data_IF_908808798336
#
_entry.id   IF_908808798336
#
_cell.length_a   1.000
_cell.length_b   1.000
_cell.length_c   1.000
_cell.angle_alpha   90.00
_cell.angle_beta   90.00
_cell.angle_gamma   90.00
#
_symmetry.space_group_name_H-M   'P 1'
#
loop_
_entity.id
_entity.type
_entity.pdbx_description
1 polymer ?
#
# COMPACT_ATOMS: atom_id res chain seq x y z
N UNK A 1 11.02 7.04 -12.45
CA UNK A 1 11.88 7.67 -11.92
C UNK A 1 13.35 7.68 -11.34
N UNK A 2 13.11 7.05 -10.08
CA UNK A 2 14.30 6.81 -9.58
C UNK A 2 15.71 6.27 -10.21
N UNK A 3 15.50 5.37 -11.16
CA UNK A 3 16.99 5.06 -11.76
C UNK A 3 17.24 5.78 -12.86
N UNK A 4 16.38 6.73 -13.35
CA UNK A 4 16.73 7.84 -14.43
C UNK A 4 17.52 9.26 -13.78
N UNK A 5 16.81 9.43 -12.67
CA UNK A 5 17.09 10.95 -12.07
C UNK A 5 18.35 10.54 -10.99
N UNK A 6 18.71 9.08 -10.53
CA UNK A 6 20.04 8.74 -9.86
C UNK A 6 20.73 9.07 -11.34
N UNK A 7 20.57 8.28 -12.25
CA UNK A 7 21.84 8.06 -12.96
C UNK A 7 22.23 9.41 -13.61
N UNK A 8 21.15 10.72 -13.90
CA UNK A 8 21.45 11.85 -14.80
C UNK A 8 22.18 12.99 -13.44
N UNK A 9 21.76 12.68 -11.91
CA UNK A 9 22.43 13.33 -11.13
C UNK A 9 24.35 12.76 -10.71
N UNK A 10 24.25 11.31 -10.83
CA UNK A 10 25.31 11.25 -10.75
C UNK A 10 26.25 11.65 -12.23
N UNK A 11 25.91 11.71 -13.17
CA UNK A 11 26.95 12.24 -14.92
C UNK A 11 26.86 13.37 -14.33
N UNK A 12 25.68 14.53 -13.90
CA UNK A 12 26.02 15.87 -13.30
C UNK A 12 27.18 15.94 -12.16
N UNK A 13 27.76 14.93 -11.33
CA UNK A 13 28.89 15.00 -10.83
C UNK A 13 28.58 14.94 -9.56
N UNK A 14 27.13 14.66 -9.00
CA UNK A 14 26.69 14.54 -7.35
C UNK A 14 27.51 13.32 -6.79
N UNK A 15 28.24 13.66 -5.53
CA UNK A 15 29.02 12.61 -4.71
C UNK A 15 28.15 11.73 -4.28
N UNK A 16 28.53 10.77 -3.75
CA UNK A 16 27.67 9.64 -3.13
C UNK A 16 27.73 9.84 -1.58
N UNK A 17 27.93 11.04 -0.96
CA UNK A 17 27.46 10.92 0.42
C UNK A 17 25.78 11.00 0.79
N UNK A 18 25.63 11.16 1.98
CA UNK A 18 24.33 10.96 2.10
C UNK A 18 23.45 12.23 1.78
N UNK A 19 24.20 13.49 1.42
CA UNK A 19 23.36 14.74 0.62
C UNK A 19 23.65 14.28 -0.55
N UNK A 20 24.24 13.50 -1.42
CA UNK A 20 23.89 13.45 -2.94
C UNK A 20 22.72 12.16 -2.96
N UNK A 21 22.64 11.38 -1.72
CA UNK A 21 21.41 10.36 -1.88
C UNK A 21 20.40 11.25 -2.10
N UNK A 22 20.22 11.96 -1.19
CA UNK A 22 19.01 12.74 -0.49
C UNK A 22 18.47 13.62 -1.53
N UNK A 23 19.70 14.43 -2.55
CA UNK A 23 19.27 15.07 -3.24
C UNK A 23 18.46 14.21 -4.40
N UNK A 24 19.42 12.77 -4.53
CA UNK A 24 18.63 11.93 -5.57
C UNK A 24 17.33 11.66 -5.09
N UNK A 25 17.02 11.31 -4.09
CA UNK A 25 15.97 10.84 -3.61
C UNK A 25 14.78 11.96 -3.49
N UNK A 26 14.87 13.14 -3.52
CA UNK A 26 14.19 14.42 -3.31
C UNK A 26 13.72 14.66 -4.66
N UNK A 27 14.32 14.43 -5.84
CA UNK A 27 14.39 14.89 -7.35
C UNK A 27 13.53 13.80 -7.96
N UNK A 28 13.96 12.58 -7.36
CA UNK A 28 12.92 11.47 -7.66
C UNK A 28 11.70 11.63 -7.10
N UNK A 29 11.48 11.93 -5.96
CA UNK A 29 9.89 12.09 -5.36
C UNK A 29 9.25 12.99 -5.99
N UNK A 30 9.88 14.28 -6.33
CA UNK A 30 9.35 15.14 -6.99
C UNK A 30 8.67 14.66 -8.32
N UNK A 31 9.85 14.02 -9.15
CA UNK A 31 9.57 13.61 -10.58
C UNK A 31 8.55 12.48 -10.55
N UNK A 32 8.28 11.87 -9.04
CA UNK A 32 7.37 10.66 -9.30
C UNK A 32 5.98 11.03 -9.18
N UNK A 33 5.91 12.06 -8.34
CA UNK A 33 4.90 12.55 -8.04
C UNK A 33 4.09 13.44 -9.66
N UNK A 34 4.88 14.47 -9.82
CA UNK A 34 4.10 14.70 -10.55
C UNK A 34 4.13 14.11 -11.81
N UNK A 35 4.04 13.20 -11.98
CA UNK A 35 4.39 12.32 -13.11
C UNK A 35 2.76 11.24 -12.71
N UNK A 36 2.95 10.68 -11.56
CA UNK A 36 1.50 10.34 -11.16
C UNK A 36 0.30 11.07 -11.35
N UNK A 37 1.03 12.42 -10.28
CA UNK A 37 -0.52 12.89 -10.37
C UNK A 37 -1.10 13.16 -11.63
N UNK A 38 -0.09 13.62 -13.01
CA UNK A 38 -0.83 14.24 -14.10
C UNK A 38 -1.24 13.16 -14.74
N UNK A 39 -0.64 11.84 -14.46
CA UNK A 39 -1.53 10.69 -15.35
C UNK A 39 -2.43 10.70 -14.49
N UNK A 40 -3.22 10.66 -13.18
CA UNK A 40 -4.42 10.62 -12.45
C UNK A 40 -5.76 11.65 -13.12
N UNK A 41 -4.60 12.75 -13.44
CA UNK A 41 -5.55 14.38 -13.76
C UNK A 41 -6.39 13.30 -15.60
N UNK A 42 -4.86 13.24 -15.97
CA UNK A 42 -5.66 12.50 -17.29
C UNK A 42 -6.63 11.77 -17.63
N UNK A 43 -6.89 10.48 -16.76
CA UNK A 43 -8.01 9.44 -16.42
C UNK A 43 -9.07 10.33 -15.95
N UNK A 44 -8.98 11.33 -14.96
CA UNK A 44 -10.01 12.28 -14.09
C UNK A 44 -10.53 13.16 -15.25
N UNK A 45 -10.14 13.42 -15.91
CA UNK A 45 -10.53 14.13 -16.86
C UNK A 45 -11.03 13.69 -18.43
N UNK A 46 -10.83 12.19 -18.47
CA UNK A 46 -11.65 11.73 -19.41
C UNK A 46 -13.11 10.90 -18.55
N UNK A 47 -12.81 10.43 -17.62
CA UNK A 47 -14.13 10.23 -16.93
C UNK A 47 -15.30 11.34 -16.51
N UNK A 48 -14.49 12.65 -16.29
CA UNK A 48 -14.98 13.85 -16.83
C UNK A 48 -15.70 14.30 -18.02
N UNK A 49 -15.18 14.27 -18.94
CA UNK A 49 -15.58 14.65 -20.10
C UNK A 49 -16.22 13.93 -20.50
N UNK A 50 -16.92 12.30 -20.19
CA UNK A 50 -17.94 11.32 -20.37
C UNK A 50 -19.34 11.70 -19.66
N UNK A 51 -18.92 12.08 -18.01
CA UNK A 51 -19.81 12.51 -17.17
C UNK A 51 -20.46 13.78 -17.50
N UNK A 52 -19.56 14.87 -18.53
CA UNK A 52 -20.19 15.93 -18.42
C UNK A 52 -19.75 17.21 -17.87
N UNK A 53 -19.08 16.99 -16.65
CA UNK A 53 -17.77 17.32 -16.14
C UNK A 53 -17.00 18.78 -16.35
N UNK A 54 -16.76 19.87 -15.50
CA UNK A 54 -16.38 20.77 -15.93
C UNK A 54 -14.73 20.98 -15.45
N UNK A 55 -13.45 20.92 -16.32
CA UNK A 55 -12.37 20.48 -16.44
C UNK A 55 -11.77 21.61 -15.51
N UNK A 56 -11.91 22.71 -15.73
CA UNK A 56 -11.55 23.28 -14.99
C UNK A 56 -11.26 23.52 -13.11
N UNK A 57 -12.52 22.94 -12.71
CA UNK A 57 -13.21 22.70 -11.26
C UNK A 57 -12.52 20.88 -10.58
N UNK A 58 -12.24 20.00 -11.57
CA UNK A 58 -11.23 18.94 -11.13
C UNK A 58 -9.69 19.42 -11.23
N UNK A 59 -9.46 20.16 -12.21
CA UNK A 59 -8.01 20.69 -11.81
C UNK A 59 -7.81 21.36 -10.19
N UNK A 60 -8.27 22.50 -10.15
CA UNK A 60 -8.60 22.57 -8.47
C UNK A 60 -8.85 22.25 -7.65
N UNK A 61 -9.65 21.31 -7.57
CA UNK A 61 -9.68 20.49 -6.90
C UNK A 61 -9.15 19.27 -6.11
N UNK A 62 -8.36 18.89 -7.00
CA UNK A 62 -6.93 17.89 -7.28
C UNK A 62 -6.02 18.38 -6.58
N UNK A 63 -5.60 20.39 -6.75
CA UNK A 63 -4.56 20.70 -6.65
C UNK A 63 -5.32 21.00 -5.36
N UNK A 64 -6.50 21.36 -4.81
CA UNK A 64 -6.39 21.73 -3.26
C UNK A 64 -6.15 20.03 -2.60
N UNK A 65 -6.17 19.14 -2.72
CA UNK A 65 -6.57 17.74 -2.57
C UNK A 65 -5.21 17.64 -2.38
N UNK A 66 -4.11 17.61 -3.87
CA UNK A 66 -2.86 17.77 -3.49
C UNK A 66 -1.95 18.19 -1.65
N UNK A 67 -2.27 19.77 -1.86
CA UNK A 67 -1.89 20.31 -1.34
C UNK A 67 -2.03 19.93 0.59
N UNK A 68 -3.86 20.23 0.60
CA UNK A 68 -3.95 19.63 2.21
C UNK A 68 -3.17 18.13 2.23
N UNK A 69 -3.53 16.77 1.67
CA UNK A 69 -3.08 15.69 1.85
C UNK A 69 -1.47 15.56 1.83
N UNK A 70 -0.47 16.20 0.96
CA UNK A 70 0.71 16.54 1.42
C UNK A 70 0.66 16.57 3.56
N UNK A 71 0.06 18.13 3.08
CA UNK A 71 0.53 18.76 4.58
C UNK A 71 -0.04 17.74 5.73
N UNK A 72 -0.93 17.31 5.66
CA UNK A 72 -1.57 16.30 6.49
C UNK A 72 -0.41 15.12 6.43
N UNK A 73 0.27 14.66 5.65
CA UNK A 73 0.57 13.41 5.68
C UNK A 73 1.83 13.07 6.14
N UNK A 74 2.67 14.78 6.45
CA UNK A 74 3.75 15.05 7.13
C UNK A 74 3.60 15.00 8.81
N UNK A 75 2.56 15.25 8.59
CA UNK A 75 2.36 15.05 10.05
C UNK A 75 1.86 13.72 10.32
N UNK A 76 1.21 13.24 10.46
CA UNK A 76 1.01 11.73 10.15
C UNK A 76 2.21 11.18 10.26
N UNK A 77 3.25 11.17 9.05
CA UNK A 77 4.60 10.15 8.95
C UNK A 77 5.15 10.08 10.50
N UNK A 78 5.39 12.17 10.61
CA UNK A 78 6.30 12.58 11.77
C UNK A 78 5.55 11.61 13.33
N UNK A 79 4.67 11.63 13.10
CA UNK A 79 3.93 11.03 14.27
C UNK A 79 4.21 9.44 14.79
N UNK A 80 3.96 8.88 13.41
CA UNK A 80 4.09 7.35 13.67
C UNK A 80 5.80 7.26 13.70
N UNK A 81 6.30 7.92 12.99
CA UNK A 81 8.20 7.77 12.80
C UNK A 81 7.96 8.15 14.89
N UNK A 82 8.17 8.93 15.22
CA UNK A 82 8.50 8.92 16.25
C UNK A 82 7.58 8.07 18.02
N UNK A 83 6.23 8.04 17.27
CA UNK A 83 5.50 7.01 18.24
C UNK A 83 6.73 5.53 18.19
N UNK A 84 6.92 5.09 17.04
CA UNK A 84 8.07 3.91 17.04
C UNK A 84 9.05 4.11 17.74
N UNK A 85 9.46 5.43 17.94
CA UNK A 85 10.87 5.44 18.13
C UNK A 85 10.75 5.54 20.00
N UNK A 86 9.71 6.59 20.37
CA UNK A 86 9.40 6.09 21.60
C UNK A 86 9.04 4.79 22.25
N UNK A 87 8.11 4.02 21.39
CA UNK A 87 8.30 3.15 22.26
C UNK A 87 9.38 2.15 22.07
N UNK A 88 10.26 2.27 20.66
CA UNK A 88 11.83 1.44 20.78
C UNK A 88 12.52 1.76 22.20
N UNK A 89 12.91 2.70 22.55
CA UNK A 89 13.27 3.19 23.78
C UNK A 89 12.92 2.52 24.97
N UNK A 90 11.68 1.73 25.47
CA UNK A 90 11.12 1.54 26.58
C UNK A 90 11.34 -0.08 26.38
N UNK A 91 11.49 -1.00 25.09
CA UNK A 91 11.35 -2.00 24.69
C UNK A 91 12.65 -2.40 24.31
N UNK A 92 13.40 -1.32 24.24
CA UNK A 92 14.90 -1.54 23.97
C UNK A 92 15.16 -1.92 22.24
N UNK A 93 14.84 -1.37 21.53
CA UNK A 93 15.09 -1.24 20.10
C UNK A 93 15.07 -0.33 19.46
N UNK A 94 15.86 -0.05 18.18
CA UNK A 94 15.65 1.21 17.51
C UNK A 94 14.81 1.56 16.79
N UNK A 95 14.02 1.94 16.96
CA UNK A 95 12.69 2.55 16.55
C UNK A 95 12.42 3.26 15.01
N UNK A 96 11.37 3.23 14.51
CA UNK A 96 11.68 4.49 13.45
C UNK A 96 11.32 3.67 12.01
N UNK A 97 10.97 4.48 11.16
CA UNK A 97 10.47 3.33 9.72
C UNK A 97 11.80 2.71 9.33
N UNK A 98 11.38 1.67 9.20
CA UNK A 98 12.44 0.32 8.71
C UNK A 98 12.43 -0.27 10.00
N UNK A 99 12.27 0.19 10.95
CA UNK A 99 12.76 -1.04 12.21
C UNK A 99 11.55 -2.34 12.09
N UNK A 100 11.81 -3.68 12.93
CA UNK A 100 10.88 -4.51 12.70
C UNK A 100 9.23 -4.20 13.34
N UNK A 101 9.06 -3.14 13.86
CA UNK A 101 7.66 -3.22 14.03
C UNK A 101 7.07 -1.83 13.22
N UNK A 102 8.14 -0.72 12.11
CA UNK A 102 7.58 -0.41 11.74
C UNK A 102 8.42 -0.27 10.13
N UNK A 103 7.84 -1.55 9.63
CA UNK A 103 9.02 -1.88 8.08
C UNK A 103 7.90 -1.63 7.19
N UNK A 104 9.49 -0.45 6.52
CA UNK A 104 8.97 0.13 5.14
C UNK A 104 9.64 -0.12 4.45
N UNK A 105 9.07 -1.73 3.37
CA UNK A 105 9.69 -2.36 2.20
C UNK A 105 10.23 -1.59 1.19
N UNK A 106 9.47 -0.80 0.75
CA UNK A 106 9.35 0.31 -0.19
C UNK A 106 9.85 1.37 -0.15
N UNK A 107 9.77 1.89 0.52
CA UNK A 107 11.13 2.71 1.02
C UNK A 107 12.95 2.22 1.75
N UNK A 108 12.68 1.60 1.41
CA UNK A 108 14.30 0.64 2.12
C UNK A 108 14.69 0.15 0.97
N UNK A 109 13.78 -0.16 -0.15
CA UNK A 109 14.65 -0.76 -1.38
C UNK A 109 14.99 0.40 -1.97
N UNK A 110 14.03 2.01 -2.30
CA UNK A 110 14.51 2.77 -3.03
C UNK A 110 15.91 3.66 -2.31
N UNK A 111 15.93 3.37 -0.87
CA UNK A 111 17.21 3.53 -0.04
C UNK A 111 18.34 2.94 -0.81
N UNK A 112 18.37 1.96 -0.67
CA UNK A 112 19.28 0.80 -1.16
C UNK A 112 19.80 1.16 -2.87
N UNK A 113 18.63 1.44 -3.64
CA UNK A 113 18.93 1.73 -4.83
C UNK A 113 19.81 3.39 -5.01
N UNK A 114 19.06 4.02 -4.12
CA UNK A 114 19.72 5.36 -4.70
C UNK A 114 21.16 5.54 -3.90
N UNK A 115 21.50 4.51 -2.73
CA UNK A 115 23.01 4.10 -2.57
C UNK A 115 24.02 3.76 -3.27
N UNK A 116 23.45 2.37 -3.78
CA UNK A 116 24.27 1.87 -4.72
C UNK A 116 24.62 2.30 -6.14
N UNK A 117 23.18 3.20 -6.78
CA UNK A 117 23.65 3.76 -7.88
C UNK A 117 24.80 5.47 -7.38
N UNK A 118 24.35 6.12 -6.54
CA UNK A 118 25.42 7.54 -6.46
C UNK A 118 26.67 6.88 -5.96
N UNK A 119 26.90 5.71 -5.04
CA UNK A 119 28.25 5.21 -4.31
C UNK A 119 28.83 4.28 -5.39
N UNK A 120 28.73 4.07 -6.58
CA UNK A 120 28.72 3.42 -7.93
C UNK A 120 29.15 1.77 -7.45
N UNK A 121 28.43 1.48 -6.55
CA UNK A 121 28.24 -0.38 -5.87
C UNK A 121 27.47 -0.79 -7.27
N UNK A 122 26.30 -0.41 -7.77
CA UNK A 122 25.19 -1.40 -8.07
C UNK A 122 25.80 -2.27 -9.04
N UNK A 123 25.07 -3.64 -8.51
CA UNK A 123 25.01 -4.75 -9.72
C UNK A 123 24.51 -4.41 -10.61
N UNK A 124 24.89 -3.72 -11.92
CA UNK A 124 24.19 -3.67 -13.11
C UNK A 124 23.79 -5.04 -13.79
N UNK A 125 24.28 -6.01 -13.89
CA UNK A 125 23.44 -7.15 -14.56
C UNK A 125 22.33 -7.56 -13.98
N UNK A 126 22.01 -7.21 -12.43
CA UNK A 126 21.00 -7.86 -11.94
C UNK A 126 19.55 -7.12 -12.38
N UNK A 127 19.94 -5.42 -12.53
CA UNK A 127 18.99 -4.77 -13.34
C UNK A 127 18.85 -5.06 -14.54
N UNK A 128 19.94 -5.41 -15.51
CA UNK A 128 19.39 -5.86 -17.06
C UNK A 128 18.49 -7.17 -17.10
N UNK A 129 19.05 -8.23 -15.63
CA UNK A 129 18.43 -9.08 -16.32
C UNK A 129 16.76 -9.02 -15.87
N UNK A 130 16.55 -7.82 -14.64
CA UNK A 130 14.90 -7.73 -13.95
C UNK A 130 14.80 -6.70 -15.27
N UNK A 131 15.34 -6.30 -16.67
CA UNK A 131 14.75 -5.49 -17.95
C UNK A 131 14.20 -6.67 -18.47
N UNK A 132 14.88 -7.50 -18.72
CA UNK A 132 14.30 -9.20 -19.62
C UNK A 132 13.15 -9.98 -19.36
N UNK A 133 13.63 -9.74 -17.73
CA UNK A 133 12.50 -10.64 -17.17
C UNK A 133 10.93 -10.15 -16.86
N UNK A 134 11.29 -8.67 -17.09
CA UNK A 134 10.05 -7.89 -17.44
C UNK A 134 9.97 -7.88 -19.02
N UNK A 135 10.37 -7.62 -19.84
CA UNK A 135 9.98 -8.01 -21.31
C UNK A 135 9.45 -9.28 -21.51
N UNK A 136 10.24 -10.08 -20.99
CA UNK A 136 9.68 -11.62 -21.24
C UNK A 136 8.08 -12.38 -20.59
N UNK A 137 7.85 -11.30 -19.38
CA UNK A 137 6.75 -11.51 -18.87
C UNK A 137 5.30 -10.78 -19.85
N UNK A 138 5.98 -9.68 -20.23
CA UNK A 138 4.86 -8.89 -21.43
C UNK A 138 4.89 -10.01 -22.44
N UNK A 139 6.16 -10.40 -23.38
CA UNK A 139 5.79 -10.87 -24.33
C UNK A 139 5.37 -12.68 -24.08
N UNK A 140 5.03 -12.99 -22.38
CA UNK A 140 3.84 -14.38 -22.12
C UNK A 140 2.82 -13.64 -21.66
N UNK A 141 2.47 -12.32 -22.10
CA UNK A 141 1.20 -12.16 -21.73
C UNK A 141 0.71 -11.99 -20.27
N UNK A 142 1.56 -12.38 -19.47
CA UNK A 142 1.63 -12.81 -18.10
C UNK A 142 0.42 -11.71 -17.31
N UNK A 143 -0.79 -12.60 -16.61
CA UNK A 143 -1.48 -11.00 -16.38
C UNK A 143 -1.18 -9.57 -15.43
N UNK A 144 -0.66 -9.98 -15.25
CA UNK A 144 -0.08 -8.94 -13.82
C UNK A 144 1.48 -9.27 -13.58
N UNK A 145 2.57 -8.88 -14.65
CA UNK A 145 3.92 -8.79 -14.56
C UNK A 145 4.32 -8.20 -13.01
N UNK A 146 3.63 -7.06 -12.73
CA UNK A 146 4.13 -5.88 -11.50
C UNK A 146 3.97 -6.86 -9.79
N UNK A 147 2.81 -7.39 -10.05
CA UNK A 147 2.48 -8.90 -9.02
C UNK A 147 3.84 -9.85 -8.41
N UNK A 148 4.09 -10.34 -9.81
CA UNK A 148 5.27 -11.01 -9.84
C UNK A 148 6.57 -10.21 -9.20
N UNK A 149 6.85 -9.01 -9.95
CA UNK A 149 8.18 -8.77 -9.19
C UNK A 149 7.98 -7.86 -7.50
N UNK A 150 6.74 -7.43 -7.30
CA UNK A 150 6.52 -6.66 -5.88
C UNK A 150 6.56 -8.28 -4.94
N UNK A 151 5.89 -10.03 -5.47
CA UNK A 151 6.17 -10.67 -4.30
C UNK A 151 7.64 -11.14 -4.17
N UNK A 152 8.29 -10.56 -4.80
CA UNK A 152 9.55 -11.19 -4.51
C UNK A 152 10.84 -10.38 -3.84
N UNK A 153 10.68 -9.23 -3.43
CA UNK A 153 11.11 -8.72 -2.54
C UNK A 153 10.25 -8.03 -1.09
N UNK A 154 9.16 -8.39 -1.02
CA UNK A 154 8.15 -8.38 -0.19
C UNK A 154 8.23 -9.40 0.93
N UNK A 155 8.72 -8.83 2.58
CA UNK A 155 9.01 -10.11 3.32
C UNK A 155 7.71 -11.27 3.12
N UNK A 156 8.28 -12.47 3.55
CA UNK A 156 7.54 -13.55 3.97
C UNK A 156 6.16 -13.34 4.20
N UNK A 157 6.17 -12.79 5.42
CA UNK A 157 5.36 -11.94 6.42
C UNK A 157 4.12 -11.89 5.42
N UNK A 158 4.32 -10.70 4.79
CA UNK A 158 3.51 -9.76 4.37
C UNK A 158 3.26 -10.23 3.13
N UNK A 159 3.82 -11.40 2.37
CA UNK A 159 3.21 -12.27 0.99
C UNK A 159 2.31 -13.37 1.89
N UNK A 160 2.48 -13.67 2.88
CA UNK A 160 1.90 -14.77 3.42
C UNK A 160 0.30 -14.07 3.97
N UNK A 161 -0.01 -12.83 4.49
CA UNK A 161 -1.04 -12.16 4.52
C UNK A 161 -1.51 -12.03 3.81
N UNK A 162 -0.83 -11.60 2.37
CA UNK A 162 -1.79 -11.46 0.60
C UNK A 162 -2.14 -12.90 0.43
N UNK A 163 -1.32 -13.99 0.53
CA UNK A 163 -1.38 -14.75 0.14
C UNK A 163 -3.09 -15.36 0.53
N UNK A 164 -3.23 -14.95 1.98
CA UNK A 164 -4.40 -15.70 3.27
C UNK A 164 -5.69 -14.58 2.35
N UNK A 165 -5.77 -13.44 2.16
CA UNK A 165 -6.41 -12.91 1.48
C UNK A 165 -6.86 -13.35 0.19
N UNK A 166 -6.20 -14.05 -0.58
CA UNK A 166 -6.36 -14.71 -1.84
C UNK A 166 -6.93 -16.08 -1.62
N UNK A 167 -6.78 -16.71 -1.06
CA UNK A 167 -7.55 -17.65 -0.44
C UNK A 167 -9.26 -17.44 0.02
N UNK A 168 -8.70 -16.27 0.62
CA UNK A 168 -10.42 -15.64 1.38
C UNK A 168 -11.50 -15.57 0.10
N UNK A 169 -10.84 -14.99 -0.86
CA UNK A 169 -11.29 -14.57 -2.13
C UNK A 169 -11.73 -15.87 -2.47
N UNK A 170 -11.00 -16.62 -2.79
CA UNK A 170 -10.85 -18.05 -3.60
C UNK A 170 -11.97 -18.73 -2.83
N UNK A 171 -12.19 -18.70 -1.81
CA UNK A 171 -13.39 -19.01 -0.92
C UNK A 171 -15.06 -18.47 -1.30
N UNK A 172 -14.69 -16.98 -1.48
CA UNK A 172 -15.80 -17.06 -1.83
C UNK A 172 -16.41 -16.78 -3.12
N UNK A 173 -15.26 -16.73 -3.88
CA UNK A 173 -15.36 -17.62 -5.42
C UNK A 173 -15.99 -18.57 -5.69
N UNK A 174 -15.69 -19.24 -4.92
CA UNK A 174 -16.79 -21.06 -5.00
C UNK A 174 -17.65 -20.95 -4.25
N UNK A 175 -18.26 -20.46 -3.29
CA UNK A 175 -19.17 -20.59 -2.97
C UNK A 175 -20.64 -19.89 -3.30
N UNK A 176 -19.91 -18.88 -3.97
CA UNK A 176 -20.66 -18.24 -5.24
C UNK A 176 -20.85 -18.58 -6.01
N UNK A 177 -19.94 -19.89 -6.77
CA UNK A 177 -20.29 -20.53 -7.99
C UNK A 177 -21.07 -21.93 -7.72
N UNK A 178 -20.79 -22.15 -6.16
CA UNK A 178 -22.19 -23.19 -5.65
C UNK A 178 -23.36 -22.68 -5.33
N UNK A 179 -23.27 -21.42 -5.31
CA UNK A 179 -24.55 -20.67 -5.03
C UNK A 179 -25.66 -20.24 -6.49
N UNK A 180 -24.89 -20.65 -7.55
CA UNK A 180 -25.38 -20.03 -9.10
C UNK A 180 -25.47 -18.85 -8.88
N UNK A 181 -24.80 -17.72 -8.21
CA UNK A 181 -24.76 -16.57 -8.24
C UNK A 181 -25.01 -16.10 -9.74
N UNK A 182 -25.80 -15.08 -10.39
CA UNK A 182 -25.48 -14.87 -11.55
C UNK A 182 -24.43 -13.57 -11.50
N UNK A 183 -23.86 -12.49 -13.05
CA UNK A 183 -22.96 -11.62 -13.02
C UNK A 183 -22.88 -10.24 -12.13
N UNK A 184 -24.29 -9.81 -12.14
CA UNK A 184 -24.38 -8.65 -11.22
C UNK A 184 -24.40 -9.01 -9.77
N UNK A 185 -24.89 -10.23 -9.35
CA UNK A 185 -24.88 -10.95 -8.05
C UNK A 185 -22.64 -10.97 -7.52
N UNK A 186 -22.36 -11.55 -8.65
CA UNK A 186 -20.86 -11.65 -8.29
C UNK A 186 -20.01 -10.33 -7.80
N UNK A 187 -20.90 -9.72 -8.86
CA UNK A 187 -20.14 -8.03 -8.48
C UNK A 187 -20.56 -7.78 -7.20
N UNK A 188 -21.71 -7.47 -6.73
CA UNK A 188 -22.40 -6.90 -5.35
C UNK A 188 -20.99 -7.58 -4.19
N UNK A 189 -21.29 -8.96 -4.39
CA UNK A 189 -20.46 -9.39 -3.33
C UNK A 189 -19.16 -8.85 -3.63
N UNK A 190 -18.35 -8.95 -4.74
CA UNK A 190 -16.72 -8.32 -4.93
C UNK A 190 -17.03 -6.73 -4.27
N UNK A 191 -17.78 -5.89 -4.52
CA UNK A 191 -17.48 -4.42 -4.37
C UNK A 191 -18.40 -4.50 -2.69
N UNK A 192 -19.10 -5.70 -2.11
CA UNK A 192 -19.19 -5.42 -0.76
C UNK A 192 -17.53 -6.09 -0.08
N UNK A 193 -16.86 -7.16 -0.54
CA UNK A 193 -16.05 -7.71 -0.41
C UNK A 193 -14.43 -6.90 -0.04
N UNK A 194 -14.63 -5.83 -1.36
CA UNK A 194 -13.49 -4.80 -1.38
C UNK A 194 -14.12 -3.79 -0.57
N UNK A 195 -14.89 -3.23 -0.56
CA UNK A 195 -15.35 -2.03 0.36
C UNK A 195 -14.92 -2.31 2.34
N UNK A 196 -15.29 -3.81 2.76
CA UNK A 196 -15.48 -4.10 3.92
C UNK A 196 -13.64 -4.20 4.26
N UNK A 197 -13.20 -4.72 3.01
CA UNK A 197 -11.52 -5.15 3.24
C UNK A 197 -10.47 -3.96 3.35
N UNK A 198 -11.20 -2.77 2.64
CA UNK A 198 -10.32 -1.66 2.90
C UNK A 198 -10.70 -0.55 3.87
N UNK A 199 -12.22 -0.70 4.11
CA UNK A 199 -12.80 -0.46 5.79
C UNK A 199 -11.60 -0.80 7.01
N UNK A 200 -11.17 -2.34 6.95
CA UNK A 200 -11.08 -3.22 7.99
C UNK A 200 -9.04 -2.69 7.87
N UNK A 201 -8.59 -2.22 6.95
CA UNK A 201 -7.55 -1.68 6.71
C UNK A 201 -7.19 -0.59 7.14
N UNK A 202 -8.15 0.51 6.66
CA UNK A 202 -8.22 2.12 7.30
C UNK A 202 -8.22 2.24 8.95
N UNK A 203 -9.30 0.78 9.48
CA UNK A 203 -9.93 1.00 10.79
C UNK A 203 -8.34 0.55 10.94
N UNK A 204 -7.36 -0.07 11.06
CA UNK A 204 -6.17 -0.93 11.65
C UNK A 204 -5.06 0.74 11.72
N UNK A 205 -4.89 1.29 10.15
CA UNK A 205 -4.26 2.38 10.22
C UNK A 205 -4.23 3.42 11.00
N UNK A 206 -5.87 3.91 11.40
CA UNK A 206 -6.74 5.00 11.99
C UNK A 206 -6.22 4.30 13.53
N UNK A 207 -6.07 3.46 13.86
CA UNK A 207 -6.18 2.90 15.79
C UNK A 207 -4.60 2.96 15.30
N UNK A 208 -3.82 2.26 14.92
CA UNK A 208 -2.22 2.47 14.61
C UNK A 208 -2.11 4.08 15.16
N UNK A 209 -2.56 4.93 14.27
CA UNK A 209 -2.04 6.43 14.44
C UNK A 209 -2.57 6.50 16.27
N UNK A 210 -3.67 6.42 16.41
CA UNK A 210 -3.84 7.01 18.04
C UNK A 210 -2.88 6.21 18.89
N UNK A 211 -2.85 4.93 18.63
CA UNK A 211 -1.76 4.59 19.56
C UNK A 211 -0.54 5.05 19.72
N UNK A 212 0.19 5.25 18.20
CA UNK A 212 1.37 6.17 17.59
C UNK A 212 1.03 8.02 18.80
N UNK A 213 0.21 8.69 18.63
CA UNK A 213 -0.36 9.47 19.41
C UNK A 213 0.05 9.32 20.97
N UNK A 214 -0.95 8.67 21.27
CA UNK A 214 -0.76 8.31 22.69
C UNK A 214 0.74 7.59 23.32
N UNK A 215 1.54 6.99 22.42
CA UNK A 215 2.93 6.51 22.70
C UNK A 215 4.00 8.05 22.42
N UNK A 216 3.72 8.67 21.55
CA UNK A 216 4.39 10.00 21.57
C UNK A 216 4.28 10.85 22.71
N UNK A 217 2.65 11.13 23.38
CA UNK A 217 2.41 11.56 24.80
C UNK A 217 3.24 10.58 26.04
N UNK A 218 3.72 9.82 26.00
CA UNK A 218 4.51 8.87 27.03
C UNK A 218 3.37 7.76 27.65
N UNK A 219 2.36 7.96 27.03
CA UNK A 219 1.13 6.84 27.59
C UNK A 219 1.22 5.48 26.64
N UNK A 220 1.86 4.53 27.30
CA UNK A 220 1.63 3.41 26.72
C UNK A 220 0.59 2.20 26.77
N UNK A 221 -0.31 2.37 26.04
CA UNK A 221 -1.85 1.82 26.31
C UNK A 221 -1.72 0.06 26.54
N UNK A 222 -0.20 -0.41 25.83
CA UNK A 222 -0.41 -2.04 26.41
C UNK A 222 -0.15 -2.03 27.39
N UNK A 223 0.83 -0.93 28.14
CA UNK A 223 0.89 -1.20 29.69
C UNK A 223 -0.07 -1.08 30.19
N UNK A 224 -1.26 -0.07 30.37
CA UNK A 224 -3.07 0.44 30.72
C UNK A 224 -3.56 -0.99 31.07
N UNK A 225 -3.67 -1.40 30.02
CA UNK A 225 -4.67 -2.87 29.19
C UNK A 225 -3.94 -4.08 29.66
N UNK A 226 -4.08 -4.44 30.99
CA UNK A 226 -3.57 -6.01 31.35
C UNK A 226 -3.54 -6.90 30.03
N UNK A 227 -4.50 -7.00 29.07
CA UNK A 227 -5.05 -7.87 28.64
C UNK A 227 -4.35 -7.90 27.14
N UNK A 228 -3.43 -6.74 26.91
CA UNK A 228 -2.11 -6.76 26.29
C UNK A 228 -0.78 -7.35 26.14
N UNK A 229 -0.56 -7.87 27.58
CA UNK A 229 0.56 -8.08 28.20
C UNK A 229 0.95 -9.37 27.85
N UNK A 230 -0.13 -10.15 27.77
CA UNK A 230 0.47 -11.87 27.35
C UNK A 230 -1.21 -12.19 26.43
N UNK A 231 -0.92 -11.81 25.20
CA UNK A 231 -2.27 -11.93 24.26
C UNK A 231 -2.24 -13.34 23.83
N UNK A 232 -3.18 -14.41 24.85
CA UNK A 232 -2.86 -15.43 24.29
C UNK A 232 -3.32 -16.29 22.85
N UNK A 233 -2.63 -16.73 22.51
CA UNK A 233 -2.45 -17.02 20.94
C UNK A 233 -3.69 -17.35 20.49
N UNK A 234 -4.70 -18.03 20.84
CA UNK A 234 -5.71 -18.57 20.96
C UNK A 234 -7.07 -17.52 20.40
N UNK A 235 -6.73 -16.07 21.12
CA UNK A 235 -7.16 -14.52 21.05
C UNK A 235 -7.25 -14.42 19.85
N UNK A 236 -5.78 -13.91 19.52
CA UNK A 236 -5.34 -13.75 18.18
C UNK A 236 -6.35 -14.83 17.08
N UNK A 237 -6.18 -15.96 17.07
CA UNK A 237 -6.34 -17.18 16.42
C UNK A 237 -7.45 -16.86 16.07
N UNK A 238 -8.83 -16.79 17.03
CA UNK A 238 -10.10 -16.45 17.23
C UNK A 238 -10.67 -15.36 16.40
N UNK A 239 -9.84 -14.02 16.52
CA UNK A 239 -9.95 -12.92 15.82
C UNK A 239 -9.67 -13.10 14.56
N UNK A 240 -8.82 -13.52 13.98
CA UNK A 240 -8.22 -14.13 12.31
C UNK A 240 -9.80 -14.49 12.00
N UNK A 241 -10.01 -16.29 12.89
CA UNK A 241 -11.18 -16.38 12.02
C UNK A 241 -11.88 -15.43 11.71
N UNK A 242 -12.92 -15.55 13.03
CA UNK A 242 -13.78 -14.17 12.98
C UNK A 242 -14.00 -12.74 12.01
N UNK A 243 -12.71 -12.53 11.27
CA UNK A 243 -12.27 -11.76 10.00
C UNK A 243 -12.41 -12.03 8.97
N UNK A 244 -11.97 -13.52 8.85
CA UNK A 244 -12.32 -14.04 7.80
C UNK A 244 -13.46 -14.47 7.46
N UNK A 245 -14.34 -15.17 8.67
CA UNK A 245 -15.73 -15.29 8.63
C UNK A 245 -16.41 -14.60 8.03
N UNK A 246 -16.56 -13.07 8.84
CA UNK A 246 -16.84 -11.46 8.27
C UNK A 246 -16.58 -11.59 6.75
N UNK A 247 -15.45 -11.63 6.23
CA UNK A 247 -15.10 -11.27 5.28
C UNK A 247 -15.70 -12.24 3.93
N UNK A 248 -16.15 -13.40 4.35
CA UNK A 248 -16.74 -14.79 3.97
C UNK A 248 -18.12 -14.23 3.89
N UNK A 249 -18.78 -14.22 5.07
CA UNK A 249 -19.96 -14.21 5.29
C UNK A 249 -20.87 -13.06 4.56
N UNK A 250 -20.12 -11.69 4.85
CA UNK A 250 -21.07 -10.28 4.56
C UNK A 250 -21.21 -10.22 3.47
N UNK A 251 -20.44 -10.34 2.58
CA UNK A 251 -20.12 -10.22 0.94
C UNK A 251 -21.31 -11.09 0.65
N UNK A 252 -21.56 -12.24 0.81
CA UNK A 252 -22.49 -13.32 0.37
C UNK A 252 -23.63 -13.42 0.82
N UNK A 253 -24.00 -12.72 1.92
CA UNK A 253 -25.08 -12.40 2.18
C UNK A 253 -25.86 -10.94 1.57
N UNK A 254 -25.09 -9.68 1.17
CA UNK A 254 -25.00 -9.29 0.76
C UNK A 254 -25.00 -9.18 -1.26
N UNK A 255 -25.57 -10.06 -1.84
CA UNK A 255 -25.24 -10.69 -3.01
C UNK A 255 -26.13 -10.08 -3.79
N UNK A 256 -27.54 -9.94 -3.33
CA UNK A 256 -28.86 -9.23 -3.63
C UNK A 256 -29.73 -9.61 -4.34
N UNK A 257 -31.18 -9.16 -4.65
CA UNK A 257 -31.89 -9.97 -5.77
C UNK A 257 -31.24 -10.24 -7.50
N UNK A 258 -31.58 -11.40 -7.53
CA UNK A 258 -31.09 -11.74 -9.47
C UNK A 258 -31.63 -10.29 -10.35
N UNK A 259 -33.00 -10.12 -9.50
CA UNK A 259 -33.51 -9.06 -11.03
C UNK A 259 -33.01 -7.49 -10.84
N UNK A 260 -31.97 -7.41 -10.38
CA UNK A 260 -31.68 -6.40 -9.44
C UNK A 260 -30.80 -5.36 -10.64
N UNK A 261 -30.22 -4.64 -11.36
CA UNK A 261 -29.28 -4.10 -12.50
C UNK A 261 -27.80 -4.12 -11.03
N UNK A 262 -26.68 -4.37 -12.09
CA UNK A 262 -25.49 -4.98 -12.15
C UNK A 262 -25.49 -3.37 -11.29
N UNK A 263 -24.66 -3.59 -10.39
CA UNK A 263 -23.52 -2.16 -9.95
C UNK A 263 -22.49 -2.16 -10.84
N UNK A 264 -21.97 -1.14 -10.86
CA UNK A 264 -20.97 0.04 -11.48
C UNK A 264 -19.94 -1.20 -11.16
N UNK A 265 -19.28 -1.99 -11.92
CA UNK A 265 -17.66 -3.03 -11.72
C UNK A 265 -17.09 -2.17 -11.09
N UNK A 266 -16.17 -2.32 -9.39
CA UNK A 266 -15.63 -1.84 -8.99
C UNK A 266 -13.83 -1.90 -9.42
N UNK A 267 -13.82 -2.31 -10.67
CA UNK A 267 -12.70 -3.23 -11.33
C UNK A 267 -12.94 -2.81 -12.65
N UNK A 268 -11.63 -1.95 -12.84
CA UNK A 268 -10.75 -1.52 -14.10
C UNK A 268 -9.75 -0.94 -14.13
#
# INVERSE_FOLDING_TARGET
ALLLTALVLVILGIDGGDAGVAAVLGVAAIVCVAAAVAGEMLQDLKTGHILGGTPWKMEIGNIIGVVASGAIMFFILTILNDGDIARGNIEGYVGGFGSQELPAPQASLMAILSRGIVGGEMAWPLIIVGIFMGIGFILMRVKSPMLVSVGMYLPLTTTFAIFTGGITKGIIDMISEKRKHNQAQKQRVENVGVLLASGLIAGEALMGLVVAMFAVAGVFLFELFSFFKNPAFLIGFVVIILVAVILIVVPLRNAGNPEDPAPPSAGH
#
